data_IF_107790190407
#
_entry.id   IF_107790190407
#
_cell.length_a   1.000
_cell.length_b   1.000
_cell.length_c   1.000
_cell.angle_alpha   90.00
_cell.angle_beta   90.00
_cell.angle_gamma   90.00
#
_symmetry.space_group_name_H-M   'P 1'
#
loop_
_entity.id
_entity.type
_entity.pdbx_description
1 polymer ?
#
# COMPACT_ATOMS: atom_id res chain seq x y z
N UNK A 1 1.77 -2.30 29.71
CA UNK A 1 3.02 -2.03 28.72
C UNK A 1 3.44 -3.17 28.24
N UNK A 2 4.41 -3.85 29.00
CA UNK A 2 4.82 -5.43 29.19
C UNK A 2 4.04 -6.25 28.45
N UNK A 3 2.98 -6.45 28.67
CA UNK A 3 2.33 -7.00 28.10
C UNK A 3 1.93 -7.11 26.65
N UNK A 4 1.75 -6.36 25.98
CA UNK A 4 2.28 -6.43 24.43
C UNK A 4 3.08 -6.84 23.89
N UNK A 5 4.57 -6.91 24.07
CA UNK A 5 5.43 -7.45 24.08
C UNK A 5 5.57 -8.28 24.46
N UNK A 6 5.38 -9.06 25.37
CA UNK A 6 5.10 -10.50 25.82
C UNK A 6 4.22 -11.76 25.06
N UNK A 7 3.08 -10.79 24.92
CA UNK A 7 1.89 -11.68 23.84
C UNK A 7 2.45 -12.06 22.77
N UNK A 8 3.24 -10.58 21.92
CA UNK A 8 3.91 -10.89 20.67
C UNK A 8 5.08 -11.50 20.91
N UNK A 9 6.12 -11.58 21.96
CA UNK A 9 7.31 -12.64 22.07
C UNK A 9 6.92 -14.23 22.37
N UNK A 10 5.61 -14.53 22.99
CA UNK A 10 5.18 -15.88 23.11
C UNK A 10 4.32 -16.50 22.34
N UNK A 11 4.12 -15.84 21.09
CA UNK A 11 2.90 -16.28 19.98
C UNK A 11 3.62 -17.31 19.27
N UNK A 12 2.83 -18.33 19.61
CA UNK A 12 3.42 -19.79 19.55
C UNK A 12 3.83 -19.74 17.23
N UNK A 13 3.34 -19.20 16.65
CA UNK A 13 3.45 -19.15 15.54
C UNK A 13 4.55 -18.74 15.13
N UNK A 14 4.78 -17.64 15.89
CA UNK A 14 6.49 -17.07 15.06
C UNK A 14 7.46 -17.54 15.13
N UNK A 15 7.74 -19.00 15.81
CA UNK A 15 8.45 -19.69 16.00
C UNK A 15 8.82 -20.31 15.08
N UNK A 16 7.45 -21.14 14.15
CA UNK A 16 7.75 -21.87 13.60
C UNK A 16 7.76 -21.25 11.88
N UNK A 17 7.70 -20.28 11.83
CA UNK A 17 7.94 -20.02 10.50
C UNK A 17 9.16 -19.14 9.87
N UNK A 18 9.24 -20.09 8.79
CA UNK A 18 10.29 -19.89 8.49
C UNK A 18 10.16 -18.36 7.53
N UNK A 19 9.20 -18.06 7.06
CA UNK A 19 8.96 -16.98 6.49
C UNK A 19 9.13 -15.92 7.32
N UNK A 20 8.62 -15.89 8.62
CA UNK A 20 8.63 -15.04 9.46
C UNK A 20 10.28 -13.98 9.51
N UNK A 21 10.95 -14.41 8.47
CA UNK A 21 12.22 -13.62 8.27
C UNK A 21 11.90 -12.41 7.44
N UNK A 22 10.60 -12.56 6.58
CA UNK A 22 10.75 -12.12 6.13
C UNK A 22 9.48 -10.36 6.75
N UNK A 23 10.62 -9.03 6.36
CA UNK A 23 9.54 -7.95 7.01
C UNK A 23 8.20 -7.49 6.68
N UNK A 24 6.92 -7.42 7.39
CA UNK A 24 6.45 -6.86 6.74
C UNK A 24 6.16 -5.93 5.74
N UNK A 25 5.68 -5.91 4.92
CA UNK A 25 5.54 -4.93 3.91
C UNK A 25 4.64 -3.17 4.16
N UNK A 26 5.24 -2.10 3.78
CA UNK A 26 4.70 -1.25 4.41
C UNK A 26 3.74 -0.67 2.80
N UNK A 27 2.92 -0.38 3.84
CA UNK A 27 1.80 0.53 2.71
C UNK A 27 1.52 1.50 3.14
N UNK A 28 1.18 2.39 2.21
CA UNK A 28 0.41 3.95 2.87
C UNK A 28 -0.49 4.00 1.96
N UNK A 29 -1.37 4.38 2.95
CA UNK A 29 -3.29 4.47 1.78
C UNK A 29 -2.90 6.58 2.39
N UNK A 30 -3.47 7.15 0.80
CA UNK A 30 -3.77 8.38 0.89
C UNK A 30 -5.12 8.49 0.36
N UNK A 31 -6.07 8.83 1.53
CA UNK A 31 -7.46 8.63 0.93
C UNK A 31 -8.08 10.18 1.48
N UNK A 32 -8.67 11.02 0.86
CA UNK A 32 -9.02 12.26 1.59
C UNK A 32 -10.51 11.92 2.50
N UNK A 33 -11.25 11.39 1.89
CA UNK A 33 -12.30 10.41 2.41
C UNK A 33 -12.23 9.50 3.73
N UNK A 34 -12.52 10.08 5.08
CA UNK A 34 -11.81 9.59 6.23
C UNK A 34 -12.47 8.32 6.49
N UNK A 35 -13.72 8.13 6.45
CA UNK A 35 -14.30 6.83 6.33
C UNK A 35 -13.56 5.94 5.84
N UNK A 36 -13.77 5.99 4.40
CA UNK A 36 -12.88 5.09 3.53
C UNK A 36 -11.47 4.96 3.79
N UNK A 37 -10.77 6.03 4.43
CA UNK A 37 -9.35 5.85 4.99
C UNK A 37 -9.35 4.52 5.38
N UNK A 38 -10.17 4.75 7.17
CA UNK A 38 -10.28 4.23 8.45
C UNK A 38 -10.34 2.64 7.64
N UNK A 39 -11.32 2.38 6.94
CA UNK A 39 -11.60 1.12 6.73
C UNK A 39 -10.28 0.80 5.63
N UNK A 40 -9.85 1.40 4.93
CA UNK A 40 -8.84 0.71 4.31
C UNK A 40 -7.38 -0.16 5.27
N UNK A 41 -6.82 1.10 5.86
CA UNK A 41 -5.78 1.30 7.02
C UNK A 41 -6.22 -0.27 7.68
N UNK A 42 -7.26 -0.31 7.82
CA UNK A 42 -7.75 -1.41 9.08
C UNK A 42 -7.29 -3.01 8.56
N UNK A 43 -8.02 -2.82 7.27
CA UNK A 43 -8.24 -4.37 6.58
C UNK A 43 -6.65 -4.61 5.61
N UNK A 44 -5.72 -3.41 5.62
CA UNK A 44 -4.29 -3.70 5.23
C UNK A 44 -3.89 -4.32 6.41
N UNK A 45 -4.07 -3.64 7.69
CA UNK A 45 -3.51 -3.97 9.04
C UNK A 45 -3.86 -5.88 9.41
N UNK A 46 -4.84 -6.22 9.05
CA UNK A 46 -5.82 -7.39 9.26
C UNK A 46 -4.72 -8.54 8.30
N UNK A 47 -4.49 -8.16 7.17
CA UNK A 47 -3.72 -8.57 5.91
C UNK A 47 -2.17 -8.75 6.75
N UNK A 48 -1.87 -8.16 7.21
CA UNK A 48 0.07 -8.28 8.47
C UNK A 48 0.80 -6.85 7.50
N UNK A 49 0.00 -6.52 6.66
CA UNK A 49 1.05 -5.19 6.30
C UNK A 49 1.57 -4.22 7.66
N UNK A 50 2.56 -3.55 7.77
CA UNK A 50 2.55 -2.52 8.59
C UNK A 50 1.89 -1.03 7.64
N UNK A 51 0.87 -0.61 7.98
CA UNK A 51 0.05 0.31 6.91
C UNK A 51 -0.24 1.21 8.19
N UNK A 52 -0.24 2.75 7.24
CA UNK A 52 -0.68 3.87 7.74
C UNK A 52 -1.16 4.45 7.09
N UNK A 53 -1.97 5.55 7.04
CA UNK A 53 -3.06 6.57 6.37
C UNK A 53 -2.98 7.95 6.57
N UNK A 54 -3.14 8.81 5.35
CA UNK A 54 -3.29 9.98 6.09
C UNK A 54 -4.05 10.40 4.73
N UNK A 55 -4.51 11.85 4.84
CA UNK A 55 -5.52 12.33 4.34
C UNK A 55 -4.77 13.18 2.81
N UNK A 56 -3.55 13.82 2.98
CA UNK A 56 -2.68 14.20 1.90
C UNK A 56 -2.27 14.23 1.65
N UNK A 57 -1.43 14.24 0.35
CA UNK A 57 0.07 14.44 -0.39
C UNK A 57 0.92 14.88 0.77
N UNK A 58 1.11 15.87 1.05
CA UNK A 58 2.01 17.00 2.06
C UNK A 58 1.91 15.97 3.66
N UNK A 59 0.77 15.55 4.49
CA UNK A 59 1.08 14.15 5.13
C UNK A 59 2.36 13.54 4.84
N UNK A 60 1.80 12.61 3.34
CA UNK A 60 2.29 11.16 3.08
C UNK A 60 4.00 11.79 2.67
N UNK A 61 4.32 13.09 2.25
CA UNK A 61 5.74 13.06 2.17
C UNK A 61 6.23 13.33 3.65
N UNK A 62 5.31 13.98 4.62
CA UNK A 62 5.97 14.44 5.81
C UNK A 62 6.62 12.85 6.52
N UNK A 63 5.56 11.49 6.21
CA UNK A 63 5.56 10.69 6.91
C UNK A 63 6.44 9.61 6.37
N UNK A 64 6.78 10.03 4.98
CA UNK A 64 7.98 9.05 4.32
C UNK A 64 9.22 9.73 4.37
N UNK A 65 9.53 10.72 5.30
CA UNK A 65 10.62 11.24 5.03
C UNK A 65 11.67 10.23 5.03
N UNK A 66 11.79 10.10 6.45
CA UNK A 66 13.08 8.51 6.39
C UNK A 66 13.01 7.56 5.75
N UNK A 67 12.20 6.86 5.18
CA UNK A 67 11.58 5.66 5.07
C UNK A 67 10.22 5.67 3.67
N UNK A 68 10.58 5.15 2.17
CA UNK A 68 9.57 4.80 1.63
C UNK A 68 8.49 3.56 2.02
N UNK A 69 7.30 3.56 1.44
CA UNK A 69 6.35 2.99 1.57
C UNK A 69 6.71 1.67 0.52
N UNK A 70 6.30 0.42 0.65
CA UNK A 70 6.44 -0.08 -0.92
C UNK A 70 5.41 -0.17 -1.32
N UNK A 71 4.59 -0.12 -0.97
CA UNK A 71 3.22 0.59 -1.92
C UNK A 71 2.57 1.78 -1.52
N UNK A 72 1.99 2.26 -2.25
CA UNK A 72 0.95 3.08 -2.02
C UNK A 72 -0.25 2.96 -2.65
N UNK A 73 -1.30 3.06 -1.74
CA UNK A 73 -2.74 3.32 -2.41
C UNK A 73 -2.98 4.30 -2.00
N UNK A 74 -3.78 4.99 -3.36
CA UNK A 74 -3.98 6.40 -2.93
C UNK A 74 -5.01 6.71 -4.45
N UNK A 75 -6.04 7.94 -3.54
CA UNK A 75 -6.98 8.35 -4.34
C UNK A 75 -6.19 8.99 -5.50
N UNK A 76 -6.96 8.84 -6.77
CA UNK A 76 -6.18 9.62 -7.95
C UNK A 76 -5.88 11.46 -7.86
N UNK A 77 -7.13 11.55 -7.36
CA UNK A 77 -6.93 13.11 -7.55
C UNK A 77 -6.67 13.62 -6.15
N UNK A 78 -5.60 14.55 -5.43
CA UNK A 78 -4.98 14.88 -4.02
C UNK A 78 -5.11 16.28 -4.25
N UNK A 79 -5.45 17.23 -3.37
CA UNK A 79 -5.57 18.20 -3.28
C UNK A 79 -3.81 18.79 -3.11
N UNK A 80 -3.28 19.54 -4.47
CA UNK A 80 -2.22 20.03 -5.26
C UNK A 80 -1.32 18.61 -5.53
N UNK A 81 -1.99 17.88 -5.71
CA UNK A 81 -1.02 16.38 -6.28
C UNK A 81 -2.04 15.23 -6.61
N UNK A 82 -1.29 14.53 -7.34
CA UNK A 82 -1.69 13.24 -8.10
C UNK A 82 -1.22 11.92 -7.34
N UNK A 83 -1.81 10.52 -7.64
CA UNK A 83 -1.56 9.74 -7.05
C UNK A 83 -0.12 9.39 -7.53
N UNK A 84 0.11 9.52 -8.92
CA UNK A 84 0.97 9.26 -9.54
C UNK A 84 2.06 10.04 -9.10
N UNK A 85 2.19 11.74 -9.19
CA UNK A 85 3.37 12.29 -8.79
C UNK A 85 3.46 12.27 -7.57
N UNK A 86 2.69 11.79 -6.90
CA UNK A 86 3.07 11.40 -5.31
C UNK A 86 3.78 9.92 -5.34
N UNK A 87 3.62 8.83 -6.38
CA UNK A 87 4.02 7.71 -6.44
C UNK A 87 5.77 8.13 -6.93
N UNK A 88 6.14 9.02 -7.68
CA UNK A 88 7.06 9.16 -8.57
C UNK A 88 7.88 9.95 -7.12
N UNK A 89 7.51 10.76 -6.38
CA UNK A 89 8.07 11.56 -5.20
C UNK A 89 8.59 10.88 -4.29
N UNK A 90 7.53 9.63 -4.10
CA UNK A 90 7.90 8.69 -2.82
C UNK A 90 8.66 7.35 -3.05
N UNK A 91 8.98 7.22 -4.79
CA UNK A 91 9.71 6.06 -4.95
C UNK A 91 9.11 5.02 -4.61
N UNK A 92 7.68 4.70 -5.38
CA UNK A 92 6.65 3.16 -4.74
C UNK A 92 6.32 2.79 -5.85
N UNK A 93 5.39 1.48 -6.11
CA UNK A 93 4.66 1.36 -6.78
C UNK A 93 3.31 2.15 -6.04
N UNK A 94 1.92 2.07 -7.41
CA UNK A 94 1.12 2.69 -6.74
C UNK A 94 -0.25 1.92 -7.27
N UNK A 95 -1.32 1.87 -6.03
CA UNK A 95 -2.52 1.07 -6.72
C UNK A 95 -3.18 2.71 -6.91
N UNK A 96 -4.17 3.44 -7.57
CA UNK A 96 -5.07 4.45 -7.93
C UNK A 96 -6.18 3.66 -7.73
N UNK A 97 -7.32 4.27 -6.69
CA UNK A 97 -8.34 4.63 -6.76
C UNK A 97 -8.86 5.47 -7.57
N UNK A 98 -9.85 5.42 -8.31
CA UNK A 98 -10.51 6.41 -9.40
C UNK A 98 -11.68 6.48 -9.26
N UNK A 99 -12.82 7.58 -9.18
CA UNK A 99 -13.75 7.81 -9.70
C UNK A 99 -14.50 7.92 -11.03
N UNK A 100 -13.48 7.89 -11.53
CA UNK A 100 -13.35 7.72 -13.35
C UNK A 100 -13.96 6.61 -13.54
N UNK A 101 -15.10 6.36 -14.79
CA UNK A 101 -15.02 4.88 -14.91
C UNK A 101 -14.61 5.18 -16.86
N UNK A 102 -14.81 3.82 -17.14
CA UNK A 102 -14.89 3.86 -18.28
C UNK A 102 -13.16 3.27 -18.85
N UNK A 103 -13.13 2.41 -20.22
CA UNK A 103 -11.45 1.57 -20.25
C UNK A 103 -10.76 3.02 -20.65
N UNK A 104 -10.66 3.51 -21.13
CA UNK A 104 -10.03 4.74 -21.57
C UNK A 104 -9.62 5.56 -20.34
N UNK A 105 -9.95 5.89 -19.57
CA UNK A 105 -9.40 6.16 -17.86
C UNK A 105 -8.55 5.12 -17.39
N UNK A 106 -9.07 3.46 -17.29
CA UNK A 106 -8.40 2.99 -16.90
C UNK A 106 -7.12 3.36 -17.64
N UNK A 107 -6.87 2.51 -18.86
CA UNK A 107 -5.88 2.77 -19.78
C UNK A 107 -4.65 3.61 -19.39
N UNK A 108 -5.50 5.34 -19.51
CA UNK A 108 -4.73 6.20 -19.38
C UNK A 108 -3.65 5.76 -18.24
N UNK A 109 -4.11 5.51 -16.99
CA UNK A 109 -3.81 5.68 -15.90
C UNK A 109 -2.47 4.30 -15.92
N UNK A 110 -3.09 3.34 -16.54
CA UNK A 110 -1.69 2.71 -16.67
C UNK A 110 -0.68 3.07 -17.20
N UNK A 111 -1.02 3.82 -18.35
CA UNK A 111 0.12 4.07 -19.32
C UNK A 111 0.66 5.05 -18.29
N UNK A 112 -0.02 6.17 -17.90
CA UNK A 112 0.95 7.01 -16.77
C UNK A 112 1.89 6.33 -15.69
N UNK A 113 1.79 4.95 -15.54
CA UNK A 113 2.76 4.25 -14.87
C UNK A 113 2.21 3.69 -13.73
N UNK A 114 0.76 3.81 -13.47
CA UNK A 114 0.15 3.27 -12.43
C UNK A 114 0.47 1.89 -12.33
N UNK A 115 0.75 0.85 -11.14
CA UNK A 115 0.93 -0.44 -10.96
C UNK A 115 -0.68 -1.23 -11.39
N UNK A 116 -1.80 -0.93 -10.59
CA UNK A 116 -3.11 -1.14 -10.98
C UNK A 116 -3.83 0.05 -10.56
N UNK A 117 -5.25 -0.26 -10.79
CA UNK A 117 -6.26 0.61 -10.68
C UNK A 117 -7.66 0.31 -10.32
N UNK A 118 -8.43 1.14 -9.62
CA UNK A 118 -9.41 0.14 -9.00
C UNK A 118 -10.59 1.51 -9.07
N UNK A 119 -11.45 1.14 -9.21
CA UNK A 119 -12.59 2.12 -9.65
C UNK A 119 -13.10 1.89 -8.54
N UNK A 120 -13.86 3.60 -7.79
CA UNK A 120 -14.44 2.80 -6.73
C UNK A 120 -16.23 2.97 -7.51
N UNK A 121 -16.99 2.20 -6.74
CA UNK A 121 -16.71 1.83 -5.77
C UNK A 121 -16.25 0.16 -5.80
N UNK A 122 -15.08 -0.48 -4.98
CA UNK A 122 -14.86 -1.18 -5.07
C UNK A 122 -14.75 -2.36 -3.85
N UNK A 123 -14.64 -3.45 -4.09
CA UNK A 123 -14.60 -4.46 -2.64
C UNK A 123 -13.19 -4.72 -1.79
N UNK A 124 -13.10 -4.97 -0.82
CA UNK A 124 -11.85 -4.41 0.24
C UNK A 124 -11.17 -5.75 -0.14
N UNK A 125 -11.85 -6.75 -0.40
CA UNK A 125 -10.86 -8.35 -0.57
C UNK A 125 -10.38 -7.73 -2.15
N UNK A 126 -11.25 -7.59 -2.83
CA UNK A 126 -10.42 -6.84 -4.30
C UNK A 126 -9.25 -6.12 -4.25
N UNK A 127 -9.08 -5.16 -3.22
CA UNK A 127 -7.96 -3.89 -3.13
C UNK A 127 -7.08 -4.87 -2.02
N UNK A 128 -7.27 -5.93 -1.32
CA UNK A 128 -6.12 -6.28 -0.60
C UNK A 128 -5.55 -7.65 -1.49
N UNK A 129 -6.57 -8.18 -2.80
CA UNK A 129 -5.84 -9.28 -3.04
C UNK A 129 -4.82 -8.15 -4.49
N UNK A 130 -5.10 -7.22 -4.66
CA UNK A 130 -4.08 -6.50 -5.71
C UNK A 130 -2.89 -6.35 -5.14
N UNK A 131 -2.86 -5.65 -3.56
CA UNK A 131 -1.70 -5.26 -3.36
C UNK A 131 -1.35 -6.97 -2.44
N UNK A 132 -1.80 -7.71 -2.33
CA UNK A 132 -0.82 -8.81 -2.14
C UNK A 132 -0.11 -9.19 -3.17
N UNK A 133 -0.94 -9.22 -4.44
CA UNK A 133 0.09 -9.26 -5.79
C UNK A 133 0.92 -8.26 -6.27
N UNK A 134 1.03 -7.24 -6.02
CA UNK A 134 1.88 -6.06 -6.33
C UNK A 134 2.89 -6.52 -5.09
N UNK A 135 2.93 -6.49 -4.31
CA UNK A 135 3.53 -6.76 -2.86
C UNK A 135 4.51 -7.78 -3.04
N UNK A 136 4.20 -8.94 -4.00
CA UNK A 136 4.63 -10.50 -4.02
C UNK A 136 5.73 -10.04 -5.45
N UNK A 137 5.41 -9.42 -6.34
CA UNK A 137 6.10 -8.94 -7.53
C UNK A 137 7.09 -8.62 -7.37
N UNK A 138 7.39 -7.22 -6.50
CA UNK A 138 8.35 -6.94 -5.85
C UNK A 138 9.24 -7.66 -5.04
N UNK A 139 8.80 -8.42 -4.29
CA UNK A 139 9.95 -8.99 -3.44
C UNK A 139 10.56 -10.37 -4.58
N UNK A 140 9.74 -10.70 -5.21
CA UNK A 140 10.44 -12.01 -6.37
C UNK A 140 11.37 -10.85 -7.56
N UNK A 141 11.56 -9.71 -8.20
CA UNK A 141 11.83 -9.15 -8.70
C UNK A 141 13.20 -8.61 -7.81
N UNK A 142 13.04 -8.05 -6.51
CA UNK A 142 14.31 -7.66 -6.05
C UNK A 142 15.30 -9.30 -6.03
N UNK A 143 14.77 -10.01 -5.44
CA UNK A 143 15.69 -11.69 -5.70
C UNK A 143 16.41 -11.73 -6.68
N UNK A 144 15.41 -11.60 -7.68
CA UNK A 144 16.21 -12.03 -8.98
C UNK A 144 17.42 -10.80 -9.38
N UNK A 145 17.31 -9.59 -8.92
CA UNK A 145 17.92 -9.08 -8.90
C UNK A 145 19.55 -9.31 -7.91
N UNK A 146 19.14 -9.82 -6.95
CA UNK A 146 20.42 -10.40 -6.36
C UNK A 146 20.81 -11.37 -6.57
N UNK A 147 20.24 -12.44 -7.41
CA UNK A 147 20.60 -13.49 -7.63
C UNK A 147 21.89 -13.26 -9.23
N UNK A 148 21.52 -12.05 -9.66
CA UNK A 148 22.47 -11.74 -10.72
C UNK A 148 23.56 -11.29 -10.50
#
# INVERSE_FOLDING_TARGET
MQSTEQILASTPGSSQLPMSSQTPSRVLVVEPHPTLRTVLVQRLRQDGHLAAAVGSAAEAVDLCREQSPDLLVSAEILEQNTAMRLAQQLGCSVIVLTARSGVEALVNLLDEGADDVLRKPFGLEELAARCRTLLKRGRIGLQEKVEV
#
